data_IF_349898421177
#
_entry.id   IF_349898421177
#
_cell.length_a   1.000
_cell.length_b   1.000
_cell.length_c   1.000
_cell.angle_alpha   90.00
_cell.angle_beta   90.00
_cell.angle_gamma   90.00
#
_symmetry.space_group_name_H-M   'P 1'
#
loop_
_entity.id
_entity.type
_entity.pdbx_description
1 polymer ?
#
# COMPACT_ATOMS: atom_id res chain seq x y z
N UNK A 1 -5.83 17.48 16.84
CA UNK A 1 -6.37 16.66 15.07
C UNK A 1 -5.54 17.48 14.34
N UNK A 2 -5.49 18.48 14.15
CA UNK A 2 -4.70 19.72 12.89
C UNK A 2 -3.29 18.91 12.48
N UNK A 3 -2.58 18.74 13.58
CA UNK A 3 -0.89 18.47 13.68
C UNK A 3 -1.04 16.68 13.01
N UNK A 4 -2.07 15.97 13.59
CA UNK A 4 -2.00 14.43 13.01
C UNK A 4 -2.42 14.43 11.29
N UNK A 5 -3.56 15.46 11.34
CA UNK A 5 -4.24 15.43 9.96
C UNK A 5 -2.55 15.34 8.66
N UNK A 6 -2.05 16.68 9.03
CA UNK A 6 -1.44 17.33 8.62
C UNK A 6 0.06 15.85 7.81
N UNK A 7 0.57 15.17 9.60
CA UNK A 7 1.43 14.17 9.49
C UNK A 7 0.92 12.90 8.78
N UNK A 8 -0.41 12.84 8.80
CA UNK A 8 -0.88 11.55 7.94
C UNK A 8 -0.99 12.33 6.38
N UNK A 9 -1.55 13.09 5.69
CA UNK A 9 -1.25 13.88 4.42
C UNK A 9 0.14 13.97 4.26
N UNK A 10 1.25 14.61 4.17
CA UNK A 10 2.70 14.10 4.78
C UNK A 10 3.13 13.19 4.17
N UNK A 11 3.28 12.12 5.06
CA UNK A 11 2.81 10.90 4.86
C UNK A 11 2.59 10.25 3.60
N UNK A 12 1.30 10.00 3.22
CA UNK A 12 0.67 9.73 2.42
C UNK A 12 1.64 9.97 0.94
N UNK A 13 1.33 11.65 1.16
CA UNK A 13 2.78 12.26 -0.05
C UNK A 13 3.43 11.46 -0.56
N UNK A 14 4.20 11.38 0.91
CA UNK A 14 5.85 10.22 0.59
C UNK A 14 5.71 8.83 0.51
N UNK A 15 4.31 8.36 0.87
CA UNK A 15 4.10 6.91 0.44
C UNK A 15 4.10 7.31 -1.60
N UNK A 16 3.22 7.91 -1.17
CA UNK A 16 3.23 7.92 -3.05
C UNK A 16 4.41 8.18 -4.01
N UNK A 17 5.01 9.21 -3.72
CA UNK A 17 6.56 9.40 -4.17
C UNK A 17 7.60 8.54 -4.32
N UNK A 18 7.61 7.54 -3.28
CA UNK A 18 8.43 6.13 -3.12
C UNK A 18 7.75 5.55 -3.85
N UNK A 19 6.74 4.57 -3.93
CA UNK A 19 5.99 3.93 -4.68
C UNK A 19 6.10 3.90 -6.62
N UNK A 20 5.61 5.11 -6.66
CA UNK A 20 5.76 6.04 -8.19
C UNK A 20 7.21 5.26 -8.49
N UNK A 21 7.90 5.88 -7.30
CA UNK A 21 9.92 5.91 -8.02
C UNK A 21 9.98 4.44 -7.75
N UNK A 22 10.03 4.10 -6.78
CA UNK A 22 10.56 2.35 -6.82
C UNK A 22 9.65 1.42 -8.25
N UNK A 23 8.64 2.25 -8.91
CA UNK A 23 7.53 1.64 -9.94
C UNK A 23 8.74 1.79 -10.60
N UNK A 24 9.39 3.29 -11.15
CA UNK A 24 10.14 3.66 -12.65
C UNK A 24 11.64 2.95 -12.47
N UNK A 25 11.87 2.80 -11.43
CA UNK A 25 13.36 1.79 -11.55
C UNK A 25 14.14 0.42 -12.40
N UNK A 26 14.68 0.55 -13.35
CA UNK A 26 14.44 -0.52 -13.95
C UNK A 26 15.58 -1.53 -13.03
N UNK A 27 16.79 -1.46 -12.05
CA UNK A 27 17.67 -2.11 -11.49
C UNK A 27 17.60 -2.54 -9.98
N UNK A 28 15.99 -2.69 -9.62
CA UNK A 28 15.54 -3.20 -8.19
C UNK A 28 15.97 -4.92 -7.97
N UNK A 29 16.12 -5.28 -9.44
CA UNK A 29 16.45 -6.92 -9.19
C UNK A 29 17.32 -7.22 -9.20
N UNK A 30 18.49 -6.12 -8.76
CA UNK A 30 19.80 -6.51 -8.36
C UNK A 30 19.94 -6.36 -6.80
N UNK A 31 19.35 -5.44 -5.79
CA UNK A 31 19.12 -5.65 -4.65
C UNK A 31 18.61 -7.18 -4.77
N UNK A 32 18.13 -7.50 -5.06
CA UNK A 32 17.30 -8.97 -4.71
C UNK A 32 17.73 -9.78 -5.76
N UNK A 33 18.65 -10.22 -5.82
CA UNK A 33 19.80 -11.28 -6.56
C UNK A 33 18.61 -12.70 -7.24
N UNK A 34 18.23 -12.98 -6.00
CA UNK A 34 17.58 -13.85 -6.01
C UNK A 34 15.92 -14.21 -6.76
N UNK A 35 15.75 -12.99 -7.36
CA UNK A 35 14.43 -12.28 -8.40
C UNK A 35 14.40 -13.29 -9.37
N UNK A 36 15.68 -13.13 -10.01
CA UNK A 36 15.98 -13.43 -11.98
C UNK A 36 15.91 -14.76 -12.34
N UNK A 37 14.92 -15.80 -12.58
CA UNK A 37 14.64 -16.57 -12.82
C UNK A 37 14.87 -16.84 -14.44
N UNK A 38 15.41 -18.08 -15.17
CA UNK A 38 15.37 -18.44 -16.42
C UNK A 38 14.18 -18.14 -17.42
N UNK A 39 13.02 -17.89 -16.74
CA UNK A 39 11.55 -18.07 -17.37
C UNK A 39 11.45 -16.51 -17.12
N UNK A 40 12.05 -15.51 -16.28
CA UNK A 40 11.16 -14.20 -15.94
C UNK A 40 12.18 -13.46 -16.21
N UNK A 41 12.11 -12.72 -17.21
CA UNK A 41 12.68 -11.33 -17.56
C UNK A 41 12.76 -10.03 -16.60
N UNK A 42 13.78 -9.18 -17.13
CA UNK A 42 14.09 -7.89 -16.21
C UNK A 42 12.33 -7.17 -15.53
N UNK A 43 11.45 -6.92 -16.04
CA UNK A 43 10.39 -6.53 -15.81
C UNK A 43 9.78 -7.28 -14.47
N UNK A 44 9.74 -8.36 -14.87
CA UNK A 44 8.75 -9.99 -14.04
C UNK A 44 9.59 -9.94 -13.02
N UNK A 45 11.22 -10.01 -13.02
CA UNK A 45 11.91 -9.66 -11.68
C UNK A 45 11.79 -8.26 -10.93
N UNK A 46 11.94 -6.86 -11.45
CA UNK A 46 11.61 -6.01 -10.87
C UNK A 46 10.55 -5.79 -10.48
N UNK A 47 9.16 -6.61 -11.15
CA UNK A 47 7.84 -6.48 -9.82
C UNK A 47 8.14 -7.15 -9.19
N UNK A 48 8.64 -8.63 -9.04
CA UNK A 48 8.76 -9.30 -7.65
C UNK A 48 9.84 -8.83 -6.59
N UNK A 49 10.62 -8.04 -7.42
CA UNK A 49 11.41 -7.40 -6.17
C UNK A 49 10.73 -6.26 -5.39
N UNK A 50 10.00 -5.57 -6.30
CA UNK A 50 8.74 -4.83 -5.42
C UNK A 50 8.25 -5.18 -5.02
N UNK A 51 7.29 -6.11 -4.93
CA UNK A 51 6.66 -7.22 -4.08
C UNK A 51 7.53 -7.40 -2.92
N UNK A 52 8.13 -8.26 -2.98
CA UNK A 52 9.41 -7.89 -1.60
C UNK A 52 10.14 -6.83 -1.10
N UNK A 53 10.12 -6.01 -1.57
CA UNK A 53 10.57 -4.76 -0.69
C UNK A 53 8.87 -4.39 0.24
N UNK A 54 7.87 -4.27 -0.74
CA UNK A 54 6.40 -4.03 0.18
C UNK A 54 6.31 -4.45 0.76
N UNK A 55 6.11 -5.91 1.22
CA UNK A 55 6.27 -6.72 2.14
C UNK A 55 7.39 -6.64 3.42
N UNK A 56 8.49 -6.53 2.92
CA UNK A 56 9.26 -6.32 4.00
C UNK A 56 9.06 -5.09 4.98
N UNK A 57 8.56 -3.61 4.32
CA UNK A 57 8.11 -2.58 4.34
C UNK A 57 7.32 -2.78 5.26
N UNK A 58 6.04 -2.85 5.03
CA UNK A 58 4.53 -2.91 5.57
C UNK A 58 4.89 -4.05 6.71
N UNK A 59 5.94 -4.85 7.00
CA UNK A 59 6.30 -6.05 7.88
C UNK A 59 7.36 -5.02 9.15
N UNK A 60 7.95 -4.35 8.53
CA UNK A 60 8.88 -3.47 9.67
C UNK A 60 8.08 -2.39 9.87
N UNK A 61 6.76 -1.96 9.49
CA UNK A 61 6.30 -0.57 10.10
C UNK A 61 5.35 -1.26 10.89
N UNK A 62 4.88 -2.29 10.68
CA UNK A 62 3.75 -3.00 11.27
C UNK A 62 4.25 -3.23 12.76
N UNK A 63 5.71 -4.49 12.96
CA UNK A 63 6.22 -4.63 13.85
C UNK A 63 6.73 -3.12 14.88
N UNK A 64 6.96 -2.27 14.09
CA UNK A 64 7.52 -0.57 14.86
C UNK A 64 6.70 0.32 15.26
N UNK A 65 5.26 -0.16 14.43
CA UNK A 65 4.16 0.31 15.58
C UNK A 65 3.46 -0.47 16.58
N UNK A 66 3.39 -1.77 16.94
CA UNK A 66 3.50 -2.70 17.92
C UNK A 66 4.31 -2.23 18.87
N UNK A 67 5.47 -1.65 18.42
CA UNK A 67 6.53 -1.53 19.84
C UNK A 67 6.21 -0.32 19.92
N UNK A 68 6.42 0.70 19.57
CA UNK A 68 5.95 1.84 19.51
C UNK A 68 4.58 2.47 20.67
N UNK A 69 3.73 1.66 20.25
CA UNK A 69 2.02 1.98 20.69
C UNK A 69 2.49 1.09 21.74
N UNK A 70 2.12 1.15 23.14
CA UNK A 70 1.99 0.40 24.07
C UNK A 70 0.17 0.36 24.27
N UNK A 71 -0.56 -1.02 23.85
CA UNK A 71 -1.67 -0.96 23.76
C UNK A 71 -2.32 -1.51 25.58
N UNK A 72 -3.38 -0.91 26.16
CA UNK A 72 -3.60 -0.83 27.35
C UNK A 72 -4.56 -2.22 26.59
N UNK A 73 -4.57 -3.43 27.14
CA UNK A 73 -5.35 -4.79 27.02
C UNK A 73 -6.57 -4.32 28.17
N UNK A 74 -7.94 -4.31 27.30
CA UNK A 74 -9.07 -4.55 27.35
C UNK A 74 -9.56 -6.18 27.90
N UNK A 75 -9.23 -5.99 29.50
CA UNK A 75 -9.83 -7.12 29.86
C UNK A 75 -11.04 -8.05 28.94
N UNK A 76 -10.91 -9.74 28.97
CA UNK A 76 -11.89 -10.34 28.44
C UNK A 76 -12.65 -10.60 29.77
N UNK A 77 -13.72 -10.35 29.16
CA UNK A 77 -14.81 -10.88 30.50
C UNK A 77 -14.32 -12.26 30.53
N UNK A 78 -14.58 -13.00 31.62
CA UNK A 78 -14.20 -13.80 31.96
C UNK A 78 -15.48 -14.91 31.32
N UNK A 79 -14.76 -16.02 30.52
CA UNK A 79 -15.12 -17.37 31.06
C UNK A 79 -14.96 -18.22 30.06
N UNK A 80 -13.85 -18.79 31.40
CA UNK A 80 -12.83 -19.98 30.85
C UNK A 80 -13.33 -21.30 30.13
N UNK A 81 -13.22 -21.69 29.03
CA UNK A 81 -13.00 -23.50 28.77
C UNK A 81 -11.52 -24.02 28.96
N UNK A 82 -11.75 -25.27 28.94
CA UNK A 82 -10.99 -26.39 29.09
C UNK A 82 -9.84 -27.08 28.15
N UNK A 83 -8.60 -27.84 28.49
CA UNK A 83 -7.50 -27.40 28.10
C UNK A 83 -6.98 -28.11 27.31
N UNK A 84 -7.66 -28.75 26.21
CA UNK A 84 -7.14 -29.72 25.74
C UNK A 84 -7.28 -29.89 23.78
N UNK A 85 -6.93 -28.39 23.89
CA UNK A 85 -7.25 -28.36 22.40
C UNK A 85 -6.75 -27.13 21.41
N UNK A 86 -4.87 -27.21 21.68
CA UNK A 86 -4.11 -26.01 20.92
C UNK A 86 -4.05 -26.09 19.28
N UNK A 87 -4.26 -26.65 19.13
CA UNK A 87 -4.56 -26.24 17.43
C UNK A 87 -6.30 -26.14 16.86
N UNK A 88 -7.17 -26.46 17.37
CA UNK A 88 -8.34 -26.03 17.09
C UNK A 88 -8.66 -24.99 18.01
N UNK A 89 -8.22 -24.48 19.36
CA UNK A 89 -8.10 -22.87 20.27
C UNK A 89 -7.64 -21.97 19.04
N UNK A 90 -6.33 -22.36 18.39
CA UNK A 90 -5.66 -21.06 17.71
C UNK A 90 -6.38 -20.99 16.44
N UNK A 91 -7.01 -21.55 15.46
CA UNK A 91 -7.62 -21.38 14.31
C UNK A 91 -9.58 -20.79 14.96
N UNK A 92 -10.28 -21.40 15.88
CA UNK A 92 -11.03 -20.53 16.68
C UNK A 92 -10.97 -19.27 17.08
N UNK A 93 -9.73 -18.98 17.16
CA UNK A 93 -9.17 -17.83 18.05
C UNK A 93 -9.30 -16.43 16.64
N UNK A 94 -8.22 -17.17 15.47
CA UNK A 94 -8.30 -16.19 14.45
C UNK A 94 -9.40 -15.95 13.86
N UNK A 95 -10.39 -16.61 13.89
CA UNK A 95 -12.01 -16.75 13.44
C UNK A 95 -13.06 -16.36 13.83
N UNK A 96 -12.54 -15.96 15.51
CA UNK A 96 -13.24 -15.27 16.18
C UNK A 96 -12.51 -13.59 16.67
N UNK A 97 -11.79 -13.28 16.41
CA UNK A 97 -11.02 -12.39 15.76
C UNK A 97 -11.50 -12.02 14.72
N UNK A 98 -11.36 -12.07 13.37
CA UNK A 98 -12.05 -11.65 12.60
C UNK A 98 -13.92 -11.34 12.44
N UNK A 99 -14.99 -12.36 13.18
CA UNK A 99 -15.78 -11.88 13.11
C UNK A 99 -16.18 -10.61 14.51
N UNK A 100 -15.34 -10.92 15.52
CA UNK A 100 -15.31 -9.74 16.34
C UNK A 100 -15.01 -8.33 16.12
N UNK A 101 -14.38 -8.42 14.68
CA UNK A 101 -13.81 -7.44 13.94
C UNK A 101 -14.68 -6.95 13.13
N UNK A 102 -15.41 -7.55 12.28
CA UNK A 102 -16.34 -7.42 11.82
C UNK A 102 -17.56 -7.34 12.55
N UNK A 103 -17.99 -8.18 13.41
CA UNK A 103 -19.45 -6.98 14.58
C UNK A 103 -18.84 -5.50 15.42
N UNK A 104 -17.82 -5.35 15.32
CA UNK A 104 -17.34 -4.33 15.90
C UNK A 104 -17.39 -2.94 15.04
N UNK A 105 -17.01 -3.21 13.68
CA UNK A 105 -17.51 -2.65 12.00
C UNK A 105 -18.94 -2.61 12.29
N UNK A 106 -19.62 -3.12 12.53
CA UNK A 106 -21.16 -3.15 12.75
C UNK A 106 -21.64 -2.69 14.03
N UNK A 107 -20.86 -1.78 14.94
CA UNK A 107 -21.51 -1.31 15.96
C UNK A 107 -21.05 0.54 16.07
N UNK A 108 -20.45 0.58 14.81
CA UNK A 108 -19.60 1.68 14.53
C UNK A 108 -21.09 2.88 13.94
N UNK A 109 -21.03 4.27 14.42
CA UNK A 109 -22.12 4.98 13.82
C UNK A 109 -22.21 4.90 12.52
N UNK A 110 -23.72 5.17 11.57
CA UNK A 110 -24.06 4.94 10.35
C UNK A 110 -23.37 5.85 9.55
N UNK A 111 -22.50 6.97 10.08
CA UNK A 111 -22.10 8.15 9.23
C UNK A 111 -20.63 7.43 8.74
N UNK A 112 -19.89 7.19 9.98
CA UNK A 112 -18.75 6.37 10.25
C UNK A 112 -18.44 5.41 9.07
N UNK A 113 -19.19 4.26 9.26
CA UNK A 113 -19.62 3.28 8.00
C UNK A 113 -19.82 3.43 6.88
N UNK A 114 -20.07 4.59 6.12
CA UNK A 114 -20.57 5.55 5.29
C UNK A 114 -19.30 6.03 4.50
N UNK A 115 -18.29 6.59 5.78
CA UNK A 115 -17.24 7.05 5.19
C UNK A 115 -16.40 6.00 5.18
N UNK A 116 -15.95 5.39 6.14
CA UNK A 116 -15.26 4.06 5.79
C UNK A 116 -15.34 3.26 4.28
N UNK A 117 -16.48 3.08 3.59
CA UNK A 117 -17.16 2.46 2.68
C UNK A 117 -16.76 3.76 1.47
N UNK A 118 -16.79 4.38 1.36
CA UNK A 118 -16.64 5.82 0.34
C UNK A 118 -15.10 5.65 0.27
N UNK A 119 -14.54 5.59 1.30
CA UNK A 119 -13.15 5.71 1.31
C UNK A 119 -12.12 4.39 0.41
N UNK A 120 -12.63 3.31 0.75
CA UNK A 120 -12.54 1.77 0.15
C UNK A 120 -12.79 1.94 -1.11
N UNK A 121 -14.00 2.65 -1.49
CA UNK A 121 -14.07 2.63 -2.64
C UNK A 121 -13.65 3.55 -3.76
N UNK A 122 -13.39 4.86 -3.26
CA UNK A 122 -12.02 5.91 -3.29
C UNK A 122 -10.94 5.26 -3.71
N UNK A 123 -9.81 4.58 -2.85
CA UNK A 123 -8.58 3.89 -3.17
C UNK A 123 -8.72 2.89 -4.25
N UNK A 124 -9.85 1.70 -4.17
CA UNK A 124 -10.12 0.97 -5.43
C UNK A 124 -9.99 2.03 -6.58
N UNK A 125 -10.92 3.00 -7.08
CA UNK A 125 -11.39 3.73 -8.06
C UNK A 125 -10.18 4.09 -8.39
N UNK A 126 -9.11 4.40 -7.65
CA UNK A 126 -7.94 5.07 -7.89
C UNK A 126 -7.31 4.61 -9.18
N UNK A 127 -7.04 2.63 -8.45
CA UNK A 127 -6.21 1.94 -9.13
C UNK A 127 -6.50 1.66 -10.54
N UNK A 128 -7.80 1.55 -11.24
CA UNK A 128 -7.64 1.44 -12.60
C UNK A 128 -7.24 2.93 -13.34
N UNK A 129 -7.40 4.19 -12.87
CA UNK A 129 -6.96 5.23 -13.57
C UNK A 129 -5.85 5.77 -13.60
N UNK A 130 -4.72 5.07 -12.24
CA UNK A 130 -3.29 5.07 -12.66
C UNK A 130 -2.93 4.22 -13.59
N UNK A 131 -3.37 3.28 -13.80
CA UNK A 131 -3.22 2.04 -14.79
C UNK A 131 -3.76 2.45 -15.90
N UNK A 132 -4.46 2.88 -16.37
CA UNK A 132 -4.91 4.19 -17.09
C UNK A 132 -3.88 5.02 -18.03
N UNK A 133 -3.48 5.62 -16.94
CA UNK A 133 -2.53 6.79 -17.54
C UNK A 133 -1.06 6.63 -18.02
N UNK A 134 -0.81 5.01 -17.34
CA UNK A 134 0.51 4.76 -17.57
C UNK A 134 0.46 3.48 -18.84
N UNK A 135 -0.34 3.49 -19.31
CA UNK A 135 -0.79 2.10 -20.31
C UNK A 135 -1.28 3.24 -21.39
N UNK A 136 -1.78 4.54 -21.58
CA UNK A 136 -1.86 5.67 -22.45
C UNK A 136 -0.44 6.09 -23.26
N UNK A 137 0.20 6.40 -22.10
CA UNK A 137 1.92 6.80 -21.86
C UNK A 137 2.54 5.68 -22.51
N UNK A 138 2.13 4.19 -22.46
CA UNK A 138 3.05 2.99 -23.12
C UNK A 138 2.80 2.97 -24.62
N UNK A 139 1.33 3.20 -25.04
CA UNK A 139 0.51 2.88 -26.08
C UNK A 139 0.57 4.38 -27.16
N UNK A 140 -0.06 5.47 -26.42
CA UNK A 140 -0.24 6.28 -27.59
C UNK A 140 0.33 7.23 -27.83
N UNK A 141 1.35 7.64 -26.85
CA UNK A 141 2.57 8.53 -26.59
C UNK A 141 3.92 7.96 -27.15
N UNK A 142 3.92 6.96 -26.70
CA UNK A 142 5.64 5.98 -26.98
C UNK A 142 5.46 5.24 -28.18
N UNK A 143 3.74 5.15 -28.78
CA UNK A 143 3.41 4.12 -29.87
C UNK A 143 3.77 2.47 -29.20
N UNK A 144 4.35 2.17 -28.19
CA UNK A 144 4.60 0.70 -27.99
C UNK A 144 3.51 -0.68 -27.79
N UNK A 145 3.93 -1.67 -28.02
CA UNK A 145 2.71 -2.60 -28.35
C UNK A 145 3.24 -3.67 -27.01
N UNK A 146 1.82 -3.71 -25.97
CA UNK A 146 2.32 -4.36 -24.62
C UNK A 146 2.98 -6.32 -25.16
N UNK A 147 3.97 -6.18 -24.48
CA UNK A 147 4.82 -7.37 -24.97
C UNK A 147 5.84 -7.66 -26.14
N UNK A 148 5.47 -6.34 -26.76
CA UNK A 148 6.50 -6.39 -28.31
C UNK A 148 7.45 -5.41 -28.31
N UNK A 149 8.83 -4.88 -27.76
CA UNK A 149 9.95 -4.11 -28.36
C UNK A 149 9.63 -3.08 -26.42
N UNK A 150 11.25 -2.37 -26.70
CA UNK A 150 11.56 -1.66 -25.43
C UNK A 150 10.60 -0.45 -25.14
N UNK A 151 9.89 0.07 -26.10
CA UNK A 151 9.14 1.15 -26.12
C UNK A 151 8.08 1.45 -25.51
N UNK A 152 7.05 0.48 -25.22
CA UNK A 152 6.16 0.44 -24.43
C UNK A 152 6.52 0.59 -22.75
N UNK A 153 7.60 -0.34 -22.59
CA UNK A 153 8.17 -0.08 -21.61
C UNK A 153 8.48 1.39 -21.35
N UNK A 154 9.66 1.57 -22.20
CA UNK A 154 10.05 3.39 -21.55
C UNK A 154 8.55 4.50 -21.40
N UNK A 155 7.47 4.08 -21.99
CA UNK A 155 6.14 4.90 -21.74
C UNK A 155 5.63 4.60 -20.95
N UNK A 156 5.23 3.76 -20.31
CA UNK A 156 5.11 3.51 -18.62
C UNK A 156 6.01 4.12 -17.98
N UNK A 157 7.41 3.74 -17.55
CA UNK A 157 8.02 4.58 -16.85
C UNK A 157 7.85 5.82 -16.84
N UNK A 158 8.00 6.05 -18.06
CA UNK A 158 7.67 7.98 -18.30
C UNK A 158 6.48 8.65 -17.57
N UNK A 159 5.39 7.99 -17.32
CA UNK A 159 4.41 7.64 -17.07
C UNK A 159 4.05 7.91 -15.72
N UNK A 160 5.10 6.84 -14.54
CA UNK A 160 5.64 6.67 -13.96
C UNK A 160 5.95 7.47 -12.90
N UNK A 161 7.19 8.09 -13.64
CA UNK A 161 7.70 9.33 -13.49
C UNK A 161 7.02 10.90 -13.49
N UNK A 162 6.31 10.74 -14.34
CA UNK A 162 5.15 11.45 -14.11
C UNK A 162 4.07 11.78 -13.11
N UNK A 163 3.65 10.53 -12.49
CA UNK A 163 2.81 10.69 -11.01
C UNK A 163 3.63 11.28 -10.03
N UNK A 164 4.86 10.40 -10.33
CA UNK A 164 6.12 10.68 -9.35
C UNK A 164 6.25 12.46 -9.19
N UNK A 165 6.10 12.98 -10.01
CA UNK A 165 6.43 14.49 -9.92
C UNK A 165 5.07 15.07 -9.34
N UNK A 166 3.70 14.82 -9.85
CA UNK A 166 2.74 14.99 -9.16
C UNK A 166 2.62 14.91 -7.80
N UNK A 167 2.87 14.07 -7.17
CA UNK A 167 2.89 13.44 -6.03
C UNK A 167 3.98 14.46 -5.20
N UNK A 168 5.04 14.83 -5.69
CA UNK A 168 5.96 15.75 -5.58
C UNK A 168 5.01 16.93 -4.97
N UNK A 169 4.40 17.77 -6.21
CA UNK A 169 3.55 19.01 -6.27
C UNK A 169 2.82 18.84 -4.84
N UNK A 170 2.45 17.78 -4.68
CA UNK A 170 1.30 18.09 -3.57
C UNK A 170 1.36 17.39 -2.35
N UNK A 171 2.63 16.63 -2.08
CA UNK A 171 3.94 16.91 -1.13
C UNK A 171 4.37 18.31 -0.68
N UNK A 172 4.67 19.34 -1.59
CA UNK A 172 5.47 20.34 -1.50
C UNK A 172 3.78 21.42 -1.08
N UNK A 173 3.17 21.45 -1.74
CA UNK A 173 1.61 22.39 -1.42
C UNK A 173 1.19 21.95 0.29
N UNK A 174 1.12 20.68 0.39
CA UNK A 174 1.03 20.33 1.97
C UNK A 174 2.00 21.09 3.17
N UNK A 175 3.97 20.98 2.65
CA UNK A 175 4.35 21.71 3.32
C UNK A 175 4.58 23.10 3.32
N UNK A 176 3.97 23.69 2.28
CA UNK A 176 4.02 24.95 2.36
C UNK A 176 2.88 25.65 3.10
N UNK A 177 1.82 24.81 3.33
CA UNK A 177 0.67 25.08 4.02
C UNK A 177 1.07 24.95 6.06
N UNK A 178 2.49 23.70 6.09
CA UNK A 178 2.80 23.68 7.26
C UNK A 178 3.38 25.28 7.83
N UNK A 179 4.84 25.67 6.88
CA UNK A 179 5.38 27.06 6.86
C UNK A 179 4.70 28.29 6.69
N UNK A 180 3.09 28.52 6.66
CA UNK A 180 2.27 29.46 6.73
C UNK A 180 1.65 29.84 7.97
N UNK A 181 2.01 29.23 9.27
CA UNK A 181 1.57 29.49 10.24
C UNK A 181 2.33 29.08 11.34
#
# INVERSE_FOLDING_TARGET
MRVANSFFSYLMAVGNVLGYAVGSYTHLYKIFPFTKTTACDVYCANLKSCFFLSIFLLLTLTILAFIIVPEKATAPSQTEPPENSGHVVAKKRKILVFWDLFGALKDLPRPMRILLLVTCLNWIAWFPFLLFDIDWMGKEVYGGKVGEGKLYNHGVRAGAVGMMLSAVVLGCTSGDVKDRE
#
